data_IF_619343157559
#
_entry.id   IF_619343157559
#
_cell.length_a   1.000
_cell.length_b   1.000
_cell.length_c   1.000
_cell.angle_alpha   90.00
_cell.angle_beta   90.00
_cell.angle_gamma   90.00
#
_symmetry.space_group_name_H-M   'P 1'
#
loop_
_entity.id
_entity.type
_entity.pdbx_description
1 polymer ?
#
# COMPACT_ATOMS: atom_id res chain seq x y z
N UNK A 1 -0.70 -9.51 6.41
CA UNK A 1 -1.37 -10.57 5.21
C UNK A 1 -0.61 -11.85 5.02
N UNK A 2 -1.22 -12.96 4.42
CA UNK A 2 0.02 -13.86 3.80
C UNK A 2 -0.71 -13.96 2.05
N UNK A 3 0.26 -13.68 1.63
CA UNK A 3 0.26 -13.65 0.30
C UNK A 3 1.09 -14.99 -0.48
N UNK A 4 -0.09 -15.93 -1.93
CA UNK A 4 0.76 -16.81 -2.07
C UNK A 4 1.99 -16.35 -3.70
N UNK A 5 2.98 -17.00 -3.88
CA UNK A 5 4.22 -16.67 -4.75
C UNK A 5 3.72 -15.80 -5.69
N UNK A 6 2.83 -15.91 -6.29
CA UNK A 6 2.26 -14.56 -7.61
C UNK A 6 2.06 -13.59 -7.27
N UNK A 7 1.41 -13.33 -5.91
CA UNK A 7 1.46 -11.98 -5.41
C UNK A 7 2.70 -11.38 -4.96
N UNK A 8 3.30 -12.14 -4.55
CA UNK A 8 4.77 -12.00 -3.77
C UNK A 8 5.57 -11.35 -4.91
N UNK A 9 5.88 -12.11 -6.29
CA UNK A 9 6.43 -11.86 -7.47
C UNK A 9 5.51 -10.26 -7.96
N UNK A 10 4.42 -10.13 -7.97
CA UNK A 10 3.58 -9.21 -8.49
C UNK A 10 4.04 -7.93 -7.98
N UNK A 11 4.71 -7.91 -6.66
CA UNK A 11 5.48 -6.88 -5.89
C UNK A 11 6.50 -6.54 -5.94
N UNK A 12 7.28 -7.71 -6.36
CA UNK A 12 9.16 -8.09 -6.83
C UNK A 12 10.06 -7.12 -5.71
N UNK A 13 10.69 -6.49 -6.21
CA UNK A 13 11.56 -5.51 -5.38
C UNK A 13 11.17 -4.33 -4.57
N UNK A 14 9.18 -3.81 -5.30
CA UNK A 14 8.30 -2.97 -5.15
C UNK A 14 7.83 -2.51 -6.03
N UNK A 15 6.96 -1.91 -6.06
CA UNK A 15 5.78 -1.31 -6.74
C UNK A 15 5.15 -0.02 -6.75
N UNK A 16 4.64 0.37 -7.68
CA UNK A 16 3.91 1.33 -7.36
C UNK A 16 2.00 1.20 -7.06
N UNK A 17 1.42 1.95 -5.98
CA UNK A 17 0.49 1.50 -5.70
C UNK A 17 -0.44 2.74 -4.97
N UNK A 18 -2.04 2.19 -5.44
CA UNK A 18 -2.99 2.89 -4.99
C UNK A 18 -3.57 3.28 -3.83
N UNK A 19 -3.00 3.85 -3.06
CA UNK A 19 -3.24 3.86 -1.54
C UNK A 19 -4.56 4.80 -1.30
N UNK A 20 -5.57 4.34 -0.59
CA UNK A 20 -7.14 5.22 -0.50
C UNK A 20 -6.86 5.04 1.41
N UNK A 21 -7.26 5.93 1.91
CA UNK A 21 -7.10 6.50 3.61
C UNK A 21 -8.85 7.40 3.36
N UNK A 22 -9.02 7.31 4.89
CA UNK A 22 -10.18 7.87 5.21
C UNK A 22 -9.96 9.63 5.53
N UNK A 23 -10.60 10.55 5.38
CA UNK A 23 -10.61 11.74 5.14
C UNK A 23 -11.80 12.00 6.92
N UNK A 24 -11.46 13.15 7.45
CA UNK A 24 -11.81 13.10 8.90
C UNK A 24 -13.48 13.08 8.82
N UNK A 25 -14.19 13.08 7.53
CA UNK A 25 -15.79 13.20 7.27
C UNK A 25 -16.01 11.50 6.93
N UNK A 26 -14.88 10.85 6.27
CA UNK A 26 -15.11 9.48 5.91
C UNK A 26 -15.31 9.24 4.83
N UNK A 27 -14.87 10.88 3.52
CA UNK A 27 -14.93 10.81 2.43
C UNK A 27 -13.28 10.04 2.09
N UNK A 28 -13.30 9.12 0.86
CA UNK A 28 -11.39 8.69 0.40
C UNK A 28 -11.23 9.45 -0.03
N UNK A 29 -9.50 9.46 0.72
CA UNK A 29 -8.36 10.58 -0.01
C UNK A 29 -7.36 9.18 -0.86
N UNK A 30 -7.41 9.34 -2.13
CA UNK A 30 -6.14 8.53 -3.12
C UNK A 30 -5.01 8.76 -3.00
N UNK A 31 -3.66 8.50 -3.05
CA UNK A 31 -2.60 8.70 -3.32
C UNK A 31 -1.62 7.58 -3.83
N UNK A 32 -1.23 8.02 -4.68
CA UNK A 32 -0.10 6.85 -5.62
C UNK A 32 1.41 7.36 -4.69
N UNK A 33 2.03 6.09 -4.29
CA UNK A 33 2.86 5.52 -2.77
C UNK A 33 3.66 4.27 -3.65
N UNK A 34 5.25 4.34 -3.25
CA UNK A 34 5.72 3.42 -3.65
C UNK A 34 6.01 1.82 -2.30
N UNK A 35 5.65 1.18 -2.81
CA UNK A 35 5.26 0.22 -1.41
C UNK A 35 7.06 -0.73 -1.36
N UNK A 36 7.43 -1.52 -0.65
CA UNK A 36 8.39 -2.27 -0.56
C UNK A 36 7.22 -3.54 -0.30
N UNK A 37 7.76 -4.72 -0.09
CA UNK A 37 7.34 -6.38 0.65
C UNK A 37 8.38 -6.65 1.54
N UNK A 38 7.47 -6.80 2.86
CA UNK A 38 8.52 -6.92 3.96
C UNK A 38 7.76 -8.15 4.63
N UNK A 39 8.30 -9.89 4.61
CA UNK A 39 7.93 -10.50 5.34
C UNK A 39 8.38 -10.62 6.81
N UNK A 40 7.19 -11.04 7.46
CA UNK A 40 7.35 -11.41 8.59
C UNK A 40 7.38 -12.47 9.07
N UNK A 41 7.55 -13.07 10.77
CA UNK A 41 7.31 -14.68 11.28
C UNK A 41 5.46 -14.80 10.92
N UNK A 42 4.41 -13.46 10.88
CA UNK A 42 3.74 -13.63 11.20
C UNK A 42 2.81 -13.57 9.81
N UNK A 43 3.52 -12.98 8.69
CA UNK A 43 3.02 -13.11 7.37
C UNK A 43 3.70 -11.83 6.83
N UNK A 44 3.08 -11.64 5.66
CA UNK A 44 3.78 -10.29 4.35
C UNK A 44 2.72 -9.24 5.17
N UNK A 45 3.91 -7.96 5.43
CA UNK A 45 3.34 -6.35 5.04
C UNK A 45 3.85 -5.65 3.80
N UNK A 46 3.01 -4.47 3.64
CA UNK A 46 3.51 -3.80 2.41
C UNK A 46 4.37 -2.37 3.80
N UNK A 47 5.29 -1.92 3.11
CA UNK A 47 5.75 -0.55 3.92
C UNK A 47 6.17 0.42 3.17
N UNK A 48 6.00 1.14 3.59
CA UNK A 48 5.75 2.72 2.31
C UNK A 48 6.57 4.12 3.40
N UNK A 49 7.44 4.40 3.13
CA UNK A 49 7.74 6.07 3.48
C UNK A 49 7.69 7.20 3.13
N UNK A 50 6.85 7.90 4.14
CA UNK A 50 6.16 9.15 4.04
C UNK A 50 6.76 10.22 4.78
N UNK A 51 6.51 11.65 4.65
CA UNK A 51 6.81 12.61 6.01
C UNK A 51 5.61 12.91 6.27
N UNK A 52 5.24 12.92 7.80
CA UNK A 52 4.47 13.17 8.57
C UNK A 52 3.04 14.01 8.37
N UNK A 53 3.81 15.09 7.80
CA UNK A 53 2.85 16.08 6.79
C UNK A 53 1.81 15.67 5.48
N UNK A 54 2.35 14.58 5.51
CA UNK A 54 1.13 14.29 3.81
C UNK A 54 -0.18 13.72 4.83
N UNK A 55 -1.23 14.51 4.12
CA UNK A 55 -2.46 14.11 4.29
C UNK A 55 -2.55 12.89 4.64
N UNK A 56 -2.29 11.97 3.78
CA UNK A 56 -2.38 10.29 4.39
C UNK A 56 -2.61 9.86 5.42
N UNK A 57 -0.89 10.15 6.27
CA UNK A 57 -0.12 10.44 7.40
C UNK A 57 -1.10 10.62 7.98
N UNK A 58 -1.70 11.86 7.79
CA UNK A 58 -2.54 12.27 8.89
C UNK A 58 -3.86 11.45 9.22
N UNK A 59 -4.38 10.99 7.77
CA UNK A 59 -5.77 10.48 7.84
C UNK A 59 -5.66 8.83 8.60
N UNK A 60 -4.34 8.21 8.08
CA UNK A 60 -3.90 6.78 8.71
C UNK A 60 -3.64 6.89 10.10
N UNK A 61 -2.81 8.30 10.78
CA UNK A 61 -3.09 8.58 12.71
C UNK A 61 -4.74 8.47 13.26
N UNK A 62 -5.53 9.02 12.23
CA UNK A 62 -6.70 9.29 12.51
C UNK A 62 -7.37 7.80 12.42
N UNK A 63 -7.52 7.22 11.32
CA UNK A 63 -8.16 6.03 10.95
C UNK A 63 -7.49 4.93 10.30
N UNK A 64 -6.91 3.86 10.78
CA UNK A 64 -5.89 3.18 10.20
C UNK A 64 -6.68 2.45 9.07
N UNK A 65 -7.87 2.43 9.02
CA UNK A 65 -8.31 1.89 7.86
C UNK A 65 -8.05 2.35 6.41
N UNK A 66 -7.46 1.17 5.20
CA UNK A 66 -6.91 1.26 4.25
C UNK A 66 -7.39 0.22 2.92
N UNK A 67 -6.98 0.91 1.81
CA UNK A 67 -7.20 0.05 1.11
C UNK A 67 -6.14 0.41 -0.06
N UNK A 68 -5.63 -0.62 -0.31
CA UNK A 68 -3.90 -0.32 -2.03
C UNK A 68 -4.72 -1.57 -2.69
N UNK A 69 -4.18 -0.81 -4.02
CA UNK A 69 -4.30 -1.71 -5.59
C UNK A 69 -2.94 -1.45 -5.78
N UNK A 70 -2.22 -2.58 -6.35
CA UNK A 70 -1.45 -2.35 -6.85
C UNK A 70 -1.81 -3.18 -8.36
N UNK A 71 -1.05 -2.88 -9.37
CA UNK A 71 -1.31 -3.35 -10.99
C UNK A 71 -0.55 -3.96 -11.59
N UNK A 72 -0.24 -4.60 -12.16
CA UNK A 72 0.58 -5.11 -13.12
C UNK A 72 1.48 -4.21 -14.16
N UNK A 73 2.36 -3.86 -14.55
CA UNK A 73 2.76 -3.10 -15.01
C UNK A 73 3.36 -3.98 -16.62
N UNK A 74 3.14 -5.44 -16.94
CA UNK A 74 3.73 -6.38 -17.68
C UNK A 74 2.03 -6.35 -18.62
N UNK A 75 2.68 -6.48 -19.55
CA UNK A 75 0.75 -6.94 -20.53
C UNK A 75 0.08 -5.72 -20.95
N UNK A 76 0.25 -4.49 -20.64
CA UNK A 76 -0.33 -3.09 -20.72
C UNK A 76 -0.50 -3.49 -22.39
N UNK A 77 -1.73 -3.13 -22.56
CA UNK A 77 -2.14 -3.06 -23.72
C UNK A 77 -2.99 -4.67 -24.65
N UNK A 78 -2.69 -5.77 -23.74
CA UNK A 78 -3.12 -7.19 -24.11
C UNK A 78 -3.67 -7.49 -23.55
N UNK A 79 -5.10 -6.62 -22.73
CA UNK A 79 -6.23 -7.20 -22.49
C UNK A 79 -6.52 -6.99 -20.66
N UNK A 80 -6.81 -7.54 -19.97
CA UNK A 80 -6.78 -7.53 -18.32
C UNK A 80 -5.48 -7.86 -17.85
N UNK A 81 -4.72 -7.02 -16.84
CA UNK A 81 -4.14 -7.08 -16.13
C UNK A 81 -4.10 -7.70 -15.08
N UNK A 82 -3.21 -8.50 -14.47
CA UNK A 82 -3.01 -8.90 -13.27
C UNK A 82 -2.84 -8.05 -12.08
N UNK A 83 -3.62 -7.94 -10.89
CA UNK A 83 -3.59 -7.09 -9.75
C UNK A 83 -3.59 -7.61 -8.84
N UNK A 84 -3.65 -6.68 -7.67
CA UNK A 84 -3.83 -7.00 -5.84
C UNK A 84 -4.80 -6.27 -5.84
N UNK A 85 -5.57 -6.34 -4.88
CA UNK A 85 -6.87 -5.46 -3.89
C UNK A 85 -6.67 -5.94 -3.07
N UNK A 86 -6.25 -5.20 -1.38
CA UNK A 86 -5.80 -4.83 -0.58
C UNK A 86 -6.70 -4.36 0.39
N UNK A 87 -7.67 -5.11 1.37
CA UNK A 87 -8.20 -4.03 2.38
C UNK A 87 -7.58 -4.12 3.65
N UNK A 88 -7.49 -3.63 4.57
CA UNK A 88 -6.82 -3.41 5.85
C UNK A 88 -6.21 -2.69 6.77
N UNK A 89 -5.66 -2.31 7.60
CA UNK A 89 -5.26 -1.70 8.35
C UNK A 89 -3.44 -1.39 7.98
N UNK A 90 -3.35 -0.22 8.90
CA UNK A 90 -1.86 0.92 8.51
C UNK A 90 -1.70 1.14 9.45
N UNK A 91 -0.30 0.91 10.13
CA UNK A 91 0.00 2.08 11.86
C UNK A 91 1.09 2.49 10.99
N UNK A 92 1.94 3.57 11.99
CA UNK A 92 2.85 4.40 11.35
C UNK A 92 3.98 4.09 12.73
N UNK A 93 5.03 3.96 11.82
CA UNK A 93 6.42 3.91 12.93
C UNK A 93 7.23 5.28 12.33
N UNK A 94 7.62 5.64 13.57
CA UNK A 94 9.07 6.70 13.45
C UNK A 94 10.02 5.93 12.46
N UNK A 95 10.19 7.02 11.42
CA UNK A 95 11.65 6.69 10.65
C UNK A 95 13.01 7.61 10.89
N UNK A 96 13.28 6.98 10.66
CA UNK A 96 15.03 7.71 10.51
C UNK A 96 15.61 8.03 9.28
N UNK A 97 14.76 8.53 8.77
CA UNK A 97 15.30 9.68 7.91
C UNK A 97 15.63 10.91 8.31
N UNK A 98 16.83 11.44 8.34
CA UNK A 98 17.27 12.93 8.58
C UNK A 98 16.27 13.94 8.52
#
# INVERSE_FOLDING_TARGET
MRLNDAGRDLIGKGADATLVTLNPDGSPQLSLVWVALQSTPDGDELVSAHLGEHKKVRNVRRDPRVAVTIVSLDSAGHGMRPYLSITGTARIVEGGAP
#
